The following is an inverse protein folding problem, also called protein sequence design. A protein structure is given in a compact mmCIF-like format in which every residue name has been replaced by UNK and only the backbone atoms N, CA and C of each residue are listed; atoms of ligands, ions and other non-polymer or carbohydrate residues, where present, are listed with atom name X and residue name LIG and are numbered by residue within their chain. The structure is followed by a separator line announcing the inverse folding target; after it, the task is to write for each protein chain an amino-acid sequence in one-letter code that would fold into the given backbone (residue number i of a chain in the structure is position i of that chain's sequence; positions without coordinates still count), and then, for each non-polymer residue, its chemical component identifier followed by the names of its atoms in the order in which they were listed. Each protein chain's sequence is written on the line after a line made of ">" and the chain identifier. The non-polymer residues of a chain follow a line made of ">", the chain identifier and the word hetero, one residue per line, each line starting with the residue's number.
data_IF_970587827710
#
_entry.id   IF_970587827710
#
_cell.length_a   1.000
_cell.length_b   1.000
_cell.length_c   1.000
_cell.angle_alpha   90.00
_cell.angle_beta   90.00
_cell.angle_gamma   90.00
#
_symmetry.space_group_name_H-M   'P 1'
#
loop_
_entity.id
_entity.type
_entity.pdbx_description
1 polymer ?
#
# COMPACT_ATOMS: atom_id res chain seq x y z
N UNK A 1 -11.24 35.90 -27.35
CA UNK A 1 -10.66 34.31 -26.92
C UNK A 1 -9.80 35.09 -25.29
N UNK A 2 -11.10 35.63 -24.64
CA UNK A 2 -11.15 35.76 -23.40
C UNK A 2 -12.02 35.05 -21.61
N UNK A 3 -12.93 34.40 -22.57
CA UNK A 3 -14.51 33.93 -21.75
C UNK A 3 -14.21 32.83 -21.67
N UNK A 4 -13.50 31.56 -23.05
CA UNK A 4 -13.83 30.25 -22.97
C UNK A 4 -12.75 29.97 -21.98
N UNK A 5 -11.48 30.90 -21.81
CA UNK A 5 -9.79 30.40 -21.00
C UNK A 5 -10.40 30.52 -19.80
N UNK A 6 -11.25 31.25 -19.32
CA UNK A 6 -11.07 31.41 -18.00
C UNK A 6 -12.08 30.61 -17.17
N UNK A 7 -13.28 30.12 -17.96
CA UNK A 7 -14.35 28.94 -17.35
C UNK A 7 -13.05 27.43 -17.31
N UNK A 8 -12.21 27.53 -18.52
CA UNK A 8 -11.21 25.70 -18.58
C UNK A 8 -10.75 25.94 -17.58
N UNK A 9 -9.61 27.36 -16.81
CA UNK A 9 -8.68 27.26 -15.83
C UNK A 9 -9.54 27.22 -14.92
N UNK A 10 -10.83 27.42 -14.29
CA UNK A 10 -11.51 27.53 -13.30
C UNK A 10 -11.71 26.36 -12.80
N UNK A 11 -12.57 25.26 -13.93
CA UNK A 11 -12.91 23.91 -13.69
C UNK A 11 -10.72 22.95 -13.44
N UNK A 12 -10.37 23.28 -14.35
CA UNK A 12 -8.78 22.90 -13.83
C UNK A 12 -7.98 23.16 -11.85
N UNK A 13 -8.85 24.14 -11.53
CA UNK A 13 -8.36 24.40 -10.34
C UNK A 13 -9.65 23.96 -9.39
N UNK A 14 -10.90 23.78 -9.64
CA UNK A 14 -11.70 22.56 -8.89
C UNK A 14 -10.92 21.18 -8.79
N UNK A 15 -10.68 20.64 -10.28
CA UNK A 15 -10.48 19.04 -9.63
C UNK A 15 -9.04 19.11 -9.13
N UNK A 16 -7.96 20.11 -9.31
CA UNK A 16 -6.63 19.66 -8.46
C UNK A 16 -6.62 20.18 -7.15
N UNK A 17 -8.37 21.15 -6.85
CA UNK A 17 -8.30 21.53 -5.39
C UNK A 17 -8.99 19.85 -4.34
N UNK A 18 -9.83 19.74 -5.33
CA UNK A 18 -10.69 18.48 -5.28
C UNK A 18 -9.62 17.28 -4.51
N UNK A 19 -8.08 16.71 -5.36
CA UNK A 19 -7.37 16.07 -5.34
C UNK A 19 -6.73 15.96 -4.10
N UNK A 20 -6.47 17.22 -4.39
CA UNK A 20 -5.74 17.92 -3.05
C UNK A 20 -5.98 17.76 -1.40
N UNK A 21 -7.06 17.75 -1.76
CA UNK A 21 -8.56 18.16 -0.61
C UNK A 21 -8.89 16.57 0.29
N UNK A 22 -8.55 15.91 -0.68
CA UNK A 22 -8.48 14.46 -0.97
C UNK A 22 -7.26 13.44 -1.01
N UNK A 23 -6.27 13.69 -0.06
CA UNK A 23 -5.31 13.24 -0.05
C UNK A 23 -5.20 11.26 -0.03
N UNK A 24 -6.12 10.92 0.22
CA UNK A 24 -6.07 9.51 -0.03
C UNK A 24 -6.07 9.19 -1.43
N UNK A 25 -6.35 9.72 -2.47
CA UNK A 25 -6.16 9.59 -3.77
C UNK A 25 -4.66 9.58 -4.21
N UNK A 26 -3.77 9.85 -3.73
CA UNK A 26 -2.59 9.93 -4.15
C UNK A 26 -1.31 8.99 -3.13
N UNK A 27 -2.61 8.52 -2.24
CA UNK A 27 -1.86 7.42 -1.22
C UNK A 27 -1.81 6.27 -1.75
N UNK A 28 -0.36 5.58 -1.97
CA UNK A 28 -0.57 4.02 -2.31
C UNK A 28 -1.65 3.74 -1.27
N UNK A 29 -2.02 3.02 -1.33
CA UNK A 29 -3.12 1.67 -1.23
C UNK A 29 -2.72 0.89 -0.21
N UNK A 30 -2.25 0.48 0.85
CA UNK A 30 -1.79 -0.82 1.66
C UNK A 30 -1.93 -1.84 1.09
N UNK A 31 -1.56 -3.34 0.84
CA UNK A 31 -1.44 -4.34 -0.23
C UNK A 31 -2.48 -4.87 0.76
N UNK A 32 -3.44 -6.39 0.00
CA UNK A 32 -4.35 -6.92 0.70
C UNK A 32 -3.76 -8.21 1.25
N UNK A 33 -4.29 -7.72 2.62
CA UNK A 33 -4.01 -8.78 4.32
C UNK A 33 -4.83 -9.96 3.70
N UNK A 34 -4.82 -10.41 2.33
CA UNK A 34 -5.17 -11.76 1.93
C UNK A 34 -4.28 -12.87 1.78
N UNK A 35 -4.28 -14.19 2.36
CA UNK A 35 -3.50 -15.80 2.39
C UNK A 35 -2.26 -15.72 1.39
N UNK A 36 -2.81 -15.90 -0.10
CA UNK A 36 -2.19 -15.54 -0.47
C UNK A 36 -1.35 -14.70 -0.83
N UNK A 37 -1.21 -13.24 -0.78
CA UNK A 37 -0.13 -12.39 -0.12
C UNK A 37 0.45 -12.45 1.04
N UNK A 38 0.17 -13.05 1.86
CA UNK A 38 0.83 -12.71 3.24
C UNK A 38 1.86 -14.06 2.74
N UNK A 39 1.27 -15.23 2.82
CA UNK A 39 2.12 -16.39 2.12
C UNK A 39 3.08 -16.10 1.28
N UNK A 40 2.47 -15.60 0.12
CA UNK A 40 4.38 -15.38 -0.61
C UNK A 40 5.35 -14.24 -0.09
N UNK A 41 4.72 -13.92 1.15
CA UNK A 41 6.21 -12.64 1.33
C UNK A 41 7.00 -13.14 2.03
N UNK A 42 8.30 -12.19 1.89
CA UNK A 42 9.59 -12.85 2.19
C UNK A 42 9.93 -12.64 3.67
N UNK A 43 10.26 -13.26 4.59
CA UNK A 43 10.33 -13.54 6.18
C UNK A 43 11.85 -13.12 5.65
N UNK A 44 12.73 -12.56 6.73
CA UNK A 44 14.04 -12.79 6.79
C UNK A 44 14.47 -12.89 8.38
N UNK A 45 15.02 -13.56 8.73
CA UNK A 45 15.56 -14.08 9.72
C UNK A 45 15.88 -13.44 11.20
N UNK A 46 16.12 -12.32 11.99
CA UNK A 46 16.86 -11.62 12.68
C UNK A 46 17.94 -11.61 13.12
N UNK A 47 18.31 -13.24 13.07
CA UNK A 47 19.31 -13.41 14.14
C UNK A 47 20.63 -13.90 12.75
N UNK A 48 21.78 -13.59 13.44
CA UNK A 48 23.21 -13.71 12.52
C UNK A 48 23.35 -14.82 11.69
N UNK A 49 22.43 -15.62 11.37
CA UNK A 49 21.70 -16.47 10.08
C UNK A 49 20.91 -15.45 9.40
N UNK A 50 21.14 -15.26 8.17
CA UNK A 50 20.42 -13.94 7.03
C UNK A 50 19.76 -15.20 6.13
N UNK A 51 19.08 -15.72 6.64
CA UNK A 51 18.27 -16.45 5.83
C UNK A 51 16.67 -15.83 4.97
N UNK A 52 16.51 -15.92 4.04
CA UNK A 52 15.37 -15.32 3.64
C UNK A 52 14.18 -16.41 2.86
N UNK A 53 13.42 -16.60 3.44
CA UNK A 53 12.03 -17.69 3.53
C UNK A 53 10.70 -17.26 3.17
N UNK A 54 9.86 -18.19 2.73
CA UNK A 54 8.28 -17.46 2.18
C UNK A 54 7.76 -17.71 3.64
N UNK A 55 6.64 -16.86 3.95
CA UNK A 55 5.34 -17.18 5.25
C UNK A 55 4.84 -18.45 5.32
N UNK A 56 4.54 -18.84 4.01
CA UNK A 56 3.90 -19.85 3.76
C UNK A 56 4.60 -20.92 4.10
N UNK A 57 6.03 -21.19 4.04
CA UNK A 57 6.76 -21.89 4.30
C UNK A 57 7.18 -22.54 6.13
N UNK A 58 6.61 -21.67 6.79
CA UNK A 58 6.65 -21.96 8.64
C UNK A 58 5.49 -22.18 8.80
N UNK A 59 4.11 -21.96 7.73
CA UNK A 59 2.76 -22.15 8.57
C UNK A 59 2.78 -24.09 8.12
N UNK A 60 3.06 -24.13 7.24
CA UNK A 60 3.40 -25.89 6.59
C UNK A 60 4.28 -26.53 7.30
N UNK A 61 5.49 -25.80 7.63
CA UNK A 61 6.28 -27.04 8.61
C UNK A 61 5.96 -26.85 9.87
N UNK A 62 5.64 -25.77 10.50
CA UNK A 62 5.85 -25.64 12.39
C UNK A 62 4.23 -25.57 12.68
N UNK A 63 3.38 -25.09 11.87
CA UNK A 63 1.77 -24.88 12.00
C UNK A 63 2.15 -23.39 12.70
N UNK A 64 3.12 -22.51 12.46
CA UNK A 64 3.68 -20.85 12.75
C UNK A 64 2.39 -20.46 12.06
N UNK A 65 1.65 -19.28 12.58
CA UNK A 65 0.54 -18.32 12.66
C UNK A 65 1.75 -16.87 12.18
N UNK A 66 1.83 -16.19 11.53
CA UNK A 66 2.34 -14.58 11.43
C UNK A 66 0.78 -13.92 11.50
N UNK A 67 1.12 -12.84 12.16
CA UNK A 67 -0.05 -11.39 12.00
C UNK A 67 1.13 -10.57 11.28
N UNK A 68 0.51 -9.68 9.99
CA UNK A 68 0.90 -8.65 9.36
C UNK A 68 -0.30 -7.24 10.62
N UNK A 69 0.89 -6.11 10.68
CA UNK A 69 0.05 -5.43 11.60
C UNK A 69 0.36 -4.31 10.87
N UNK A 70 -0.34 -3.68 10.35
CA UNK A 70 -0.34 -2.02 10.08
C UNK A 70 0.24 -1.55 10.86
N UNK A 71 1.63 -0.56 11.39
CA UNK A 71 1.59 0.74 11.70
C UNK A 71 1.36 1.71 11.85
N UNK A 72 1.31 2.37 12.84
CA UNK A 72 0.31 3.72 12.68
C UNK A 72 1.48 4.73 11.18
N UNK A 73 0.96 5.28 10.34
CA UNK A 73 0.93 5.70 9.55
C UNK A 73 1.86 6.80 10.36
#
# INVERSE_FOLDING_TARGET
>A
MGIWSLDLGAVGAAIAGLILANTDFLLTKPAPAILEYLGNADLKTINSDKRTLKAKTLWEKSGAVFMAVRGPG
#
